data_IF_538974572906
#
_entry.id   IF_538974572906
#
_cell.length_a   1.000
_cell.length_b   1.000
_cell.length_c   1.000
_cell.angle_alpha   90.00
_cell.angle_beta   90.00
_cell.angle_gamma   90.00
#
_symmetry.space_group_name_H-M   'P 1'
#
loop_
_entity.id
_entity.type
_entity.pdbx_description
1 polymer ?
#
# COMPACT_ATOMS: atom_id res chain seq x y z
N UNK A 1 6.15 -10.95 -1.42
CA UNK A 1 6.74 -9.50 -1.36
C UNK A 1 7.18 -8.61 -2.59
N UNK A 2 6.56 -7.25 -2.38
CA UNK A 2 7.79 -6.87 -3.82
C UNK A 2 8.51 -5.26 -3.30
N UNK A 3 9.58 -5.02 -3.50
CA UNK A 3 10.41 -3.95 -3.25
C UNK A 3 10.73 -3.09 -4.15
N UNK A 4 10.41 -1.75 -4.35
CA UNK A 4 9.64 -0.91 -5.07
C UNK A 4 11.02 0.82 -4.68
N UNK A 5 11.53 1.08 -6.22
CA UNK A 5 12.43 2.50 -6.28
C UNK A 5 11.20 3.29 -7.13
N UNK A 6 10.86 4.07 -7.00
CA UNK A 6 10.59 4.76 -8.08
C UNK A 6 10.69 6.27 -7.63
N UNK A 7 11.12 6.93 -9.21
CA UNK A 7 11.25 8.14 -9.13
C UNK A 7 9.93 9.10 -9.89
N UNK A 8 9.93 8.58 -11.11
CA UNK A 8 8.86 9.48 -12.27
C UNK A 8 7.51 8.52 -12.05
N UNK A 9 7.46 7.62 -11.35
CA UNK A 9 6.39 6.17 -12.04
C UNK A 9 4.79 6.67 -11.19
N UNK A 10 3.85 6.72 -11.69
CA UNK A 10 2.75 6.83 -11.00
C UNK A 10 1.44 5.68 -11.56
N UNK A 11 1.10 5.13 -10.62
CA UNK A 11 0.00 3.95 -10.57
C UNK A 11 -1.29 4.89 -10.60
N UNK A 12 -1.53 4.46 -12.34
CA UNK A 12 -2.79 4.63 -12.17
C UNK A 12 -3.73 4.17 -11.40
N UNK A 13 -5.14 4.42 -11.52
CA UNK A 13 -6.50 3.71 -10.78
C UNK A 13 -6.16 2.40 -10.94
N UNK A 14 -6.14 1.31 -9.96
CA UNK A 14 -6.33 0.33 -10.14
C UNK A 14 -6.57 -0.18 -9.26
N UNK A 15 -7.01 -1.52 -8.15
CA UNK A 15 -7.21 -2.89 -8.02
C UNK A 15 -6.89 -3.93 -7.42
N UNK A 16 -6.51 -5.07 -6.90
CA UNK A 16 -6.32 -6.36 -6.41
C UNK A 16 -7.11 -6.74 -5.34
N UNK A 17 -7.37 -8.44 -5.58
CA UNK A 17 -8.30 -9.28 -4.80
C UNK A 17 -8.35 -9.38 -3.57
N UNK A 18 -6.78 -9.03 -3.03
CA UNK A 18 -5.84 -9.49 -2.24
C UNK A 18 -5.92 -8.25 -0.75
N UNK A 19 -5.44 -8.57 0.76
CA UNK A 19 -5.32 -7.25 0.97
C UNK A 19 -3.60 -6.86 0.84
N UNK A 20 -3.63 -5.31 0.42
CA UNK A 20 -1.80 -4.85 0.46
C UNK A 20 -1.68 -4.28 1.75
N UNK A 21 -0.53 -4.47 2.32
CA UNK A 21 0.31 -3.88 3.12
C UNK A 21 1.66 -3.36 3.18
N UNK A 22 2.00 -1.54 2.53
CA UNK A 22 3.41 -1.34 2.35
C UNK A 22 3.94 -0.37 3.59
N UNK A 23 5.74 -0.47 3.69
CA UNK A 23 5.89 -0.07 4.52
C UNK A 23 7.09 0.76 3.40
N UNK A 24 6.63 2.29 3.94
CA UNK A 24 7.23 3.15 3.14
C UNK A 24 8.40 3.27 3.87
N UNK A 25 9.77 2.95 3.03
CA UNK A 25 11.32 2.86 3.81
C UNK A 25 11.85 4.17 3.28
N UNK A 26 11.88 4.87 2.39
CA UNK A 26 12.44 6.39 1.86
C UNK A 26 10.93 7.46 1.05
N UNK A 27 11.49 8.63 1.63
CA UNK A 27 10.24 9.30 1.40
C UNK A 27 8.75 9.61 1.70
N UNK A 28 8.44 10.00 0.12
CA UNK A 28 6.51 9.62 1.13
C UNK A 28 5.90 9.37 -0.22
N UNK A 29 5.07 8.40 -0.35
CA UNK A 29 3.83 8.05 -1.20
C UNK A 29 2.56 8.77 -0.88
N UNK A 30 2.05 9.36 -2.25
CA UNK A 30 0.80 9.89 -2.32
C UNK A 30 -0.34 8.99 -2.77
N UNK A 31 -1.20 8.61 -2.43
CA UNK A 31 -2.32 8.15 -3.03
C UNK A 31 -3.21 8.37 -2.74
N UNK A 32 -4.76 8.25 -4.04
CA UNK A 32 -5.87 8.22 -3.51
C UNK A 32 -6.75 6.82 -3.03
N UNK A 33 -7.40 7.11 -1.94
CA UNK A 33 -8.36 5.21 -1.52
C UNK A 33 -9.95 5.71 -0.62
N UNK A 34 -10.55 5.10 -1.09
CA UNK A 34 -11.93 5.31 -0.26
C UNK A 34 -12.57 6.99 -0.71
N UNK A 35 -11.82 7.46 -2.07
CA UNK A 35 -12.27 8.85 -2.24
C UNK A 35 -11.94 10.13 -1.10
N UNK A 36 -10.92 9.90 -0.43
CA UNK A 36 -10.05 10.83 0.28
C UNK A 36 -8.08 10.51 -0.39
N UNK A 37 -7.59 11.39 -0.54
CA UNK A 37 -6.37 11.94 -0.63
C UNK A 37 -5.28 11.83 0.21
N UNK A 38 -4.08 10.74 0.68
CA UNK A 38 -3.52 10.26 1.43
C UNK A 38 -1.33 10.68 1.13
N UNK A 39 -1.08 10.90 2.18
CA UNK A 39 0.45 10.93 1.94
C UNK A 39 0.89 10.07 3.23
N UNK A 40 2.07 8.69 2.70
CA UNK A 40 2.51 8.16 3.55
C UNK A 40 4.00 7.98 3.77
N UNK A 41 4.12 8.72 4.65
CA UNK A 41 5.42 8.99 5.10
C UNK A 41 6.56 7.38 5.36
N UNK A 42 7.81 7.42 5.47
CA UNK A 42 8.96 6.91 6.43
C UNK A 42 8.24 6.68 7.60
N UNK A 43 7.41 5.01 8.34
CA UNK A 43 7.06 4.63 9.15
C UNK A 43 5.55 4.11 8.88
N UNK A 44 4.98 5.26 8.16
CA UNK A 44 3.68 4.65 7.83
C UNK A 44 3.47 2.79 7.44
N UNK A 45 2.51 3.08 7.35
CA UNK A 45 2.16 1.78 6.83
C UNK A 45 0.62 1.35 6.20
N UNK A 46 0.45 1.69 5.27
CA UNK A 46 -0.75 2.06 4.03
C UNK A 46 -1.57 0.61 3.83
N UNK A 47 -2.46 0.42 4.19
CA UNK A 47 -3.45 -0.51 3.92
C UNK A 47 -4.51 -0.64 3.37
N UNK A 48 -4.74 -1.64 1.83
CA UNK A 48 -5.21 -1.47 0.84
C UNK A 48 -5.99 -3.05 1.20
N UNK A 49 -7.60 -2.27 1.12
CA UNK A 49 -8.54 -3.56 1.34
C UNK A 49 -8.93 -4.10 -0.53
N UNK A 50 -9.18 -5.18 0.00
CA UNK A 50 -9.44 -6.57 -1.86
C UNK A 50 -10.67 -5.40 -2.20
N UNK A 51 -10.10 -5.21 -3.31
CA UNK A 51 -11.34 -4.59 -4.70
C UNK A 51 -11.43 -3.23 -4.18
N UNK A 52 -10.48 -2.33 -3.24
CA UNK A 52 -10.36 -1.05 -3.49
C UNK A 52 -10.21 -0.29 -4.08
N UNK A 53 -10.21 0.47 -4.73
CA UNK A 53 -9.53 1.41 -5.95
C UNK A 53 -8.66 2.41 -5.37
N UNK A 54 -7.48 2.34 -5.88
CA UNK A 54 -6.24 3.10 -5.17
C UNK A 54 -5.65 3.34 -6.21
N UNK A 55 -4.63 4.74 -6.31
CA UNK A 55 -3.81 5.21 -7.01
C UNK A 55 -1.90 4.96 -6.17
N UNK A 56 -1.24 5.51 -7.03
CA UNK A 56 0.28 5.69 -6.54
C UNK A 56 1.15 6.82 -6.70
N UNK A 57 1.77 7.46 -6.29
CA UNK A 57 2.80 8.32 -7.04
C UNK A 57 3.72 8.55 -5.18
N UNK A 58 4.87 9.84 -6.36
CA UNK A 58 5.78 10.32 -5.18
C UNK A 58 4.86 11.85 -4.70
N UNK A 59 5.44 11.88 -3.75
CA UNK A 59 5.24 13.50 -3.31
C UNK A 59 6.75 14.43 -3.87
N UNK A 60 7.32 13.90 -3.93
CA UNK A 60 8.64 14.63 -4.17
C UNK A 60 9.47 14.14 -5.43
N UNK A 61 10.19 14.92 -6.35
CA UNK A 61 11.00 14.71 -7.28
C UNK A 61 12.16 13.55 -6.93
N UNK A 62 12.56 13.23 -5.83
CA UNK A 62 13.69 12.65 -5.32
C UNK A 62 12.81 10.69 -5.53
N UNK A 63 11.60 10.42 -5.54
CA UNK A 63 11.50 9.35 -5.71
C UNK A 63 9.95 9.25 -4.28
N UNK A 64 10.05 7.65 -4.06
CA UNK A 64 9.92 7.00 -2.63
C UNK A 64 10.44 5.76 -2.90
N UNK A 65 10.74 5.05 -1.91
CA UNK A 65 10.56 3.51 -1.64
C UNK A 65 10.04 3.05 -1.10
N UNK A 66 9.51 1.68 -1.16
CA UNK A 66 8.07 0.74 -0.62
C UNK A 66 8.54 -0.65 -0.42
N UNK A 67 8.32 -1.24 0.30
CA UNK A 67 8.11 -2.45 0.39
C UNK A 67 6.46 -2.93 0.36
N UNK A 68 5.46 -3.90 -0.42
CA UNK A 68 4.35 -4.29 -0.36
C UNK A 68 4.57 -5.49 -0.37
N UNK A 69 3.50 -6.14 0.77
CA UNK A 69 3.25 -7.30 1.49
C UNK A 69 1.25 -7.69 1.03
N UNK A 70 1.49 -8.73 0.24
CA UNK A 70 0.16 -9.25 -0.80
C UNK A 70 -0.60 -10.30 0.56
N UNK A 71 -1.05 -9.95 0.90
CA UNK A 71 -1.63 -11.12 1.54
C UNK A 71 -3.38 -11.52 0.73
N UNK A 72 -3.66 -12.90 0.90
CA UNK A 72 -5.11 -13.39 0.52
C UNK A 72 -5.67 -12.92 1.82
N UNK A 73 -7.15 -13.19 0.98
CA UNK A 73 -8.28 -12.82 2.36
C UNK A 73 -8.29 -13.85 3.28
N UNK A 74 -8.42 -15.28 3.06
CA UNK A 74 -8.26 -15.98 3.46
C UNK A 74 -7.84 -16.54 5.12
N UNK A 75 -6.30 -16.12 4.26
CA UNK A 75 -4.90 -16.35 5.43
C UNK A 75 -5.39 -14.77 6.25
N UNK A 76 -5.81 -13.53 6.27
CA UNK A 76 -5.75 -13.05 6.99
C UNK A 76 -7.19 -13.47 8.31
N UNK A 77 -7.83 -13.94 7.55
CA UNK A 77 -9.21 -14.07 8.07
C UNK A 77 -8.89 -15.12 9.26
N UNK A 78 -7.95 -16.50 8.82
CA UNK A 78 -6.99 -17.61 9.76
C UNK A 78 -6.49 -17.08 10.68
N UNK A 79 -5.86 -15.67 10.48
CA UNK A 79 -4.88 -15.27 11.11
C UNK A 79 -5.81 -14.04 12.84
N UNK A 80 -7.06 -13.73 11.93
CA UNK A 80 -7.76 -13.12 13.06
C UNK A 80 -8.42 -13.68 13.89
N UNK A 81 -8.43 -14.98 13.51
CA UNK A 81 -9.53 -16.01 14.10
C UNK A 81 -8.68 -16.76 15.54
N UNK A 82 -7.29 -17.01 15.15
CA UNK A 82 -6.33 -17.67 15.81
C UNK A 82 -6.07 -16.59 16.98
N UNK A 83 -5.99 -15.13 16.81
CA UNK A 83 -5.48 -13.88 17.98
C UNK A 83 -6.96 -14.02 18.68
N UNK A 84 -7.90 -14.33 18.03
CA UNK A 84 -9.58 -14.06 19.28
C UNK A 84 -9.61 -15.38 20.30
N UNK A 85 -8.47 -16.12 20.76
CA UNK A 85 -8.24 -17.04 21.68
C UNK A 85 -7.34 -16.76 22.56
#
# INVERSE_FOLDING_TARGET
MVTARFTDHVYSRHWHDVYTISVIERDAERYDYRGTRFVADVGSRPIINPGEIHTGSSVADAGWQRRTFYFPVDFVQGVAEDSAT
#
